data_IF_467665457832
#
_entry.id   IF_467665457832
#
_cell.length_a   1.000
_cell.length_b   1.000
_cell.length_c   1.000
_cell.angle_alpha   90.00
_cell.angle_beta   90.00
_cell.angle_gamma   90.00
#
_symmetry.space_group_name_H-M   'P 1'
#
loop_
_entity.id
_entity.type
_entity.pdbx_description
1 polymer ?
#
# COMPACT_ATOMS: atom_id res chain seq x y z
N UNK A 1 7.56 -20.54 0.69
CA UNK A 1 7.72 -19.21 0.47
C UNK A 1 9.12 -18.48 -0.37
N UNK A 2 8.91 -17.62 -0.76
CA UNK A 2 9.90 -16.78 -1.50
C UNK A 2 10.68 -15.67 -1.13
N UNK A 3 11.47 -15.24 -1.08
CA UNK A 3 11.93 -13.70 -0.69
C UNK A 3 11.22 -12.48 -1.20
N UNK A 4 10.32 -12.93 -2.35
CA UNK A 4 9.44 -12.11 -2.51
C UNK A 4 8.03 -11.72 -2.11
N UNK A 5 7.57 -13.30 -1.71
CA UNK A 5 6.60 -13.29 -0.82
C UNK A 5 6.46 -12.38 0.23
N UNK A 6 7.64 -12.28 1.75
CA UNK A 6 8.07 -11.62 2.40
C UNK A 6 8.07 -10.29 2.20
N UNK A 7 9.04 -9.44 0.85
CA UNK A 7 8.64 -8.56 0.98
C UNK A 7 7.55 -8.14 0.27
N UNK A 8 6.50 -8.92 -0.40
CA UNK A 8 4.82 -8.39 -0.54
C UNK A 8 4.23 -7.88 0.05
N UNK A 9 4.30 -8.97 1.46
CA UNK A 9 3.72 -9.17 3.09
C UNK A 9 4.20 -7.52 3.52
N UNK A 10 4.81 -7.98 3.51
CA UNK A 10 5.96 -6.65 4.32
C UNK A 10 5.15 -4.89 3.88
N UNK A 11 5.71 -4.97 2.35
CA UNK A 11 5.23 -3.53 1.76
C UNK A 11 3.37 -3.24 2.07
N UNK A 12 2.51 -4.50 1.58
CA UNK A 12 0.98 -4.25 1.79
C UNK A 12 0.77 -4.14 3.55
N UNK A 13 1.80 -4.44 4.72
CA UNK A 13 1.38 -4.04 5.94
C UNK A 13 1.76 -2.60 6.06
N UNK A 14 3.15 -2.36 5.47
CA UNK A 14 3.15 -0.81 5.83
C UNK A 14 2.08 -0.12 4.72
N UNK A 15 1.54 -0.39 4.11
CA UNK A 15 0.66 0.60 3.06
C UNK A 15 -0.68 0.62 3.77
N UNK A 16 -0.93 -0.78 4.47
CA UNK A 16 -2.64 -0.56 5.26
C UNK A 16 -1.90 0.38 6.53
N UNK A 17 -1.05 0.34 6.94
CA UNK A 17 -0.65 1.37 8.51
C UNK A 17 -0.08 2.72 7.58
N UNK A 18 -0.79 2.90 6.40
CA UNK A 18 -0.97 4.50 5.84
C UNK A 18 0.43 5.13 6.02
N UNK A 19 1.56 4.60 5.93
CA UNK A 19 2.74 4.97 5.87
C UNK A 19 3.15 5.01 4.37
N UNK A 20 3.93 6.71 4.67
CA UNK A 20 4.36 7.30 3.04
C UNK A 20 5.15 6.60 2.08
N UNK A 21 5.10 6.20 0.72
CA UNK A 21 5.20 5.29 -0.34
C UNK A 21 6.81 5.93 -0.29
N UNK A 22 6.97 6.90 -0.04
CA UNK A 22 8.46 7.70 0.03
C UNK A 22 9.42 6.67 1.21
N UNK A 23 8.83 6.52 2.41
CA UNK A 23 8.94 5.95 3.21
C UNK A 23 9.71 4.65 3.25
N UNK A 24 8.75 3.59 2.43
CA UNK A 24 8.48 2.59 2.46
C UNK A 24 9.66 2.21 1.20
N UNK A 25 9.56 2.74 0.04
CA UNK A 25 10.75 2.92 -0.89
C UNK A 25 11.93 2.82 0.07
N UNK A 26 12.23 3.89 0.98
CA UNK A 26 13.31 4.05 1.35
C UNK A 26 14.06 2.64 2.37
N UNK A 27 12.95 2.16 2.97
CA UNK A 27 13.14 1.07 3.72
C UNK A 27 13.24 -0.19 3.37
N UNK A 28 12.73 -0.56 1.33
CA UNK A 28 13.13 -1.96 0.77
C UNK A 28 14.15 -1.46 -0.09
N UNK A 29 13.93 -0.39 -0.69
CA UNK A 29 15.26 -0.12 -1.52
C UNK A 29 15.08 -0.14 -2.74
N UNK A 30 15.81 0.88 -3.51
CA UNK A 30 15.19 1.51 -4.78
C UNK A 30 15.26 0.48 -5.95
N UNK A 31 15.66 -0.90 -5.62
CA UNK A 31 15.84 -1.94 -6.79
C UNK A 31 14.36 -2.30 -7.29
N UNK A 32 13.37 -2.50 -6.30
CA UNK A 32 12.04 -3.06 -6.65
C UNK A 32 10.93 -1.83 -6.25
N UNK A 33 11.31 -0.67 -6.88
CA UNK A 33 10.50 0.84 -6.74
C UNK A 33 8.57 0.21 -7.76
N UNK A 34 9.23 -0.51 -8.79
CA UNK A 34 8.15 -0.49 -9.73
C UNK A 34 7.28 -1.68 -8.68
N UNK A 35 7.36 -2.93 -8.53
CA UNK A 35 6.72 -3.71 -7.24
C UNK A 35 6.24 -3.21 -6.34
N UNK A 36 7.22 -2.33 -5.82
CA UNK A 36 6.42 -1.45 -4.40
C UNK A 36 5.58 -0.22 -4.40
N UNK A 37 5.27 0.15 -5.69
CA UNK A 37 4.08 1.34 -6.11
C UNK A 37 3.07 0.42 -6.69
N UNK A 38 3.60 -0.45 -7.21
CA UNK A 38 2.06 -1.46 -7.89
C UNK A 38 1.36 -2.25 -6.52
N UNK A 39 2.23 -2.85 -5.69
CA UNK A 39 1.52 -3.10 -4.13
C UNK A 39 1.12 -1.69 -3.22
N UNK A 40 1.54 -1.07 -3.20
CA UNK A 40 1.01 0.13 -2.61
C UNK A 40 -0.02 0.61 -3.29
N UNK A 41 -0.02 1.33 -4.41
CA UNK A 41 -1.46 1.41 -4.92
C UNK A 41 -2.69 0.30 -5.10
N UNK A 42 -2.45 -0.96 -5.13
CA UNK A 42 -3.70 -1.90 -4.82
C UNK A 42 -4.11 -1.58 -3.57
N UNK A 43 -3.64 -1.59 -2.61
CA UNK A 43 -3.58 -1.57 -1.29
C UNK A 43 -4.20 0.06 -0.76
N UNK A 44 -3.65 0.92 -1.45
CA UNK A 44 -4.28 2.65 -1.27
C UNK A 44 -5.48 2.16 -2.11
N UNK A 45 -5.90 1.87 -2.95
CA UNK A 45 -7.06 2.00 -4.18
C UNK A 45 -7.96 1.39 -3.23
N UNK A 46 -8.20 0.01 -2.23
CA UNK A 46 -8.75 -0.55 -1.74
C UNK A 46 -9.61 0.12 -0.43
N UNK A 47 -8.21 0.96 0.23
CA UNK A 47 -8.51 1.99 1.08
C UNK A 47 -9.57 3.37 0.57
N UNK A 48 -9.35 3.58 -0.68
CA UNK A 48 -9.92 4.93 -1.10
C UNK A 48 -11.37 4.18 -1.35
N UNK A 49 -11.59 3.07 -1.82
CA UNK A 49 -12.95 3.00 -2.05
C UNK A 49 -13.59 2.46 -0.51
N UNK A 50 -12.72 1.61 0.56
CA UNK A 50 -13.91 2.39 2.12
C UNK A 50 -14.29 3.76 2.18
N UNK A 51 -13.10 4.32 1.87
CA UNK A 51 -13.57 6.32 2.36
C UNK A 51 -14.71 6.79 1.43
N UNK A 52 -14.39 6.35 0.05
CA UNK A 52 -15.40 6.89 -0.72
C UNK A 52 -16.75 6.73 0.00
N UNK A 53 -16.99 5.12 0.10
CA UNK A 53 -17.88 4.06 0.94
C UNK A 53 -18.67 4.67 2.26
N UNK A 54 -18.37 4.74 2.94
CA UNK A 54 -17.42 5.92 4.43
C UNK A 54 -18.52 7.12 3.82
N UNK A 55 -17.84 7.90 3.20
CA UNK A 55 -18.48 9.29 2.86
C UNK A 55 -19.11 9.63 2.04
N UNK A 56 -19.55 8.58 0.83
CA UNK A 56 -21.15 8.53 0.62
C UNK A 56 -22.38 8.36 1.26
N UNK A 57 -21.43 7.80 2.76
CA UNK A 57 -22.66 7.09 3.53
C UNK A 57 -22.76 8.54 4.80
N UNK A 58 -22.08 9.93 4.67
CA UNK A 58 -22.48 10.55 5.57
C UNK A 58 -23.41 11.41 4.53
N UNK A 59 -24.59 11.33 4.72
CA UNK A 59 -25.44 11.86 3.87
C UNK A 59 -25.01 13.74 3.95
N UNK A 60 -24.93 14.15 2.67
CA UNK A 60 -24.89 15.63 2.73
C UNK A 60 -25.91 16.27 1.93
#
# INVERSE_FOLDING_TARGET
MTTNTFRYTHISLLAEANVPIKAIMDRVGHSNMKTTLEIYNQVSSTTKEKVIQEVDSWIF
#
